data_IF_603572445338
#
_entry.id   IF_603572445338
#
_cell.length_a   1.000
_cell.length_b   1.000
_cell.length_c   1.000
_cell.angle_alpha   90.00
_cell.angle_beta   90.00
_cell.angle_gamma   90.00
#
_symmetry.space_group_name_H-M   'P 1'
#
loop_
_entity.id
_entity.type
_entity.pdbx_description
1 polymer ?
#
# COMPACT_ATOMS: atom_id res chain seq x y z
N UNK A 1 11.88 19.63 21.80
CA UNK A 1 11.67 18.79 20.56
C UNK A 1 10.66 17.65 20.66
N UNK A 2 9.72 17.38 19.29
CA UNK A 2 9.08 15.92 19.67
C UNK A 2 9.92 15.06 19.61
N UNK A 3 9.45 13.62 20.30
CA UNK A 3 10.24 12.47 20.09
C UNK A 3 10.36 12.35 19.02
N UNK A 4 9.02 11.88 17.98
CA UNK A 4 9.07 11.99 16.66
C UNK A 4 9.74 12.01 15.32
N UNK A 5 10.44 12.95 15.86
CA UNK A 5 11.86 14.33 15.42
C UNK A 5 13.10 12.84 16.10
N UNK A 6 13.47 12.87 16.59
CA UNK A 6 14.60 11.47 17.10
C UNK A 6 14.32 10.63 16.32
N UNK A 7 12.77 9.76 16.52
CA UNK A 7 12.71 8.70 15.33
C UNK A 7 13.22 9.67 13.80
N UNK A 8 12.81 10.38 13.47
CA UNK A 8 13.00 10.35 12.04
C UNK A 8 14.55 10.82 11.91
N UNK A 9 15.05 11.71 12.74
CA UNK A 9 16.50 11.43 12.78
C UNK A 9 17.68 10.37 12.61
N UNK A 10 16.92 9.35 13.72
CA UNK A 10 17.63 7.87 13.46
C UNK A 10 17.48 7.24 12.27
N UNK A 11 15.94 7.19 11.99
CA UNK A 11 15.53 6.54 10.55
C UNK A 11 16.88 6.92 9.35
N UNK A 12 16.54 8.69 9.55
CA UNK A 12 17.30 9.07 8.05
C UNK A 12 18.24 8.86 7.88
N UNK A 13 19.20 8.59 8.91
CA UNK A 13 20.74 8.82 9.16
C UNK A 13 21.17 10.09 9.30
N UNK A 14 20.15 11.21 9.86
CA UNK A 14 20.85 12.30 9.66
C UNK A 14 21.70 12.41 10.65
N UNK A 15 22.60 11.79 11.49
CA UNK A 15 23.69 12.14 12.16
C UNK A 15 24.87 11.30 11.64
N UNK A 16 24.74 10.54 9.77
CA UNK A 16 25.63 10.24 9.84
C UNK A 16 26.99 11.64 9.15
N UNK A 17 28.13 11.32 9.32
CA UNK A 17 29.10 12.32 9.75
C UNK A 17 29.22 12.87 11.00
N UNK A 18 28.17 12.24 11.88
CA UNK A 18 28.99 12.22 13.31
C UNK A 18 29.10 10.86 14.01
N UNK A 19 30.13 10.87 14.42
CA UNK A 19 30.50 9.65 15.32
C UNK A 19 29.72 9.04 16.42
N UNK A 20 28.86 8.06 16.36
CA UNK A 20 28.19 7.42 17.98
C UNK A 20 28.88 7.00 19.06
N UNK A 21 28.68 7.42 19.93
CA UNK A 21 29.17 6.52 21.09
C UNK A 21 28.10 6.19 21.80
N UNK A 22 28.42 5.22 22.87
CA UNK A 22 27.57 4.77 24.28
C UNK A 22 28.12 5.84 25.19
N UNK A 23 27.26 6.10 26.09
CA UNK A 23 27.48 6.95 27.54
C UNK A 23 28.60 6.60 28.06
N UNK A 24 29.03 5.07 28.25
CA UNK A 24 30.42 4.92 28.55
C UNK A 24 31.53 5.33 27.57
N UNK A 25 31.49 5.62 26.33
CA UNK A 25 32.74 5.84 25.86
C UNK A 25 32.68 5.12 24.35
N UNK A 26 32.41 3.56 24.68
CA UNK A 26 32.53 2.56 23.06
C UNK A 26 31.97 3.35 21.93
N UNK A 27 32.68 3.04 21.06
CA UNK A 27 32.08 3.59 19.72
C UNK A 27 31.02 2.90 18.92
N UNK A 28 30.10 3.08 18.74
CA UNK A 28 28.85 2.76 17.79
C UNK A 28 28.86 2.54 16.17
N UNK A 29 29.24 1.81 15.81
CA UNK A 29 28.34 1.50 14.36
C UNK A 29 27.52 1.33 14.17
N UNK A 30 26.27 2.04 13.20
CA UNK A 30 25.15 1.76 12.74
C UNK A 30 24.62 1.26 11.50
N UNK A 31 25.09 -0.27 11.54
CA UNK A 31 24.27 -1.47 10.63
C UNK A 31 23.52 -1.07 9.77
N UNK A 32 22.41 -1.30 10.30
CA UNK A 32 20.75 -1.66 10.24
C UNK A 32 20.38 -0.44 11.27
N UNK A 33 19.69 0.84 11.11
CA UNK A 33 18.59 1.48 11.89
C UNK A 33 17.45 0.94 12.30
N UNK A 34 17.22 -0.61 11.65
CA UNK A 34 16.01 -1.37 11.86
C UNK A 34 15.27 -1.04 11.52
N UNK A 35 13.72 -1.63 11.57
CA UNK A 35 12.81 -1.28 11.04
C UNK A 35 11.46 -0.69 11.98
N UNK A 36 11.19 0.46 11.60
CA UNK A 36 10.10 1.49 12.29
C UNK A 36 9.05 0.47 12.68
N UNK A 37 8.61 0.34 14.13
CA UNK A 37 7.67 -0.04 14.34
C UNK A 37 6.27 0.87 14.83
N UNK A 38 5.29 0.79 14.27
CA UNK A 38 4.03 1.89 14.64
C UNK A 38 2.72 1.06 15.67
N UNK A 39 3.58 0.49 16.03
CA UNK A 39 2.38 -0.58 17.14
C UNK A 39 3.06 -0.42 17.90
N UNK A 40 2.88 -1.44 19.29
CA UNK A 40 3.16 -1.96 20.62
C UNK A 40 4.63 -2.05 20.73
N UNK A 41 5.60 -2.22 21.70
CA UNK A 41 6.89 -2.49 21.60
C UNK A 41 7.77 -1.73 20.93
N UNK A 42 9.20 -1.95 21.41
CA UNK A 42 9.98 -0.67 20.51
C UNK A 42 10.39 -0.30 19.42
N UNK A 43 10.42 1.35 19.26
CA UNK A 43 10.33 2.18 18.01
C UNK A 43 11.31 1.48 17.22
N UNK A 44 11.82 0.71 16.94
CA UNK A 44 12.94 -0.28 15.78
C UNK A 44 12.68 -1.67 15.71
N UNK A 45 12.77 -2.22 15.44
CA UNK A 45 12.94 -3.83 14.95
C UNK A 45 13.77 -4.23 14.41
N UNK A 46 14.45 -5.01 14.30
CA UNK A 46 15.42 -6.06 13.60
C UNK A 46 16.72 -4.97 13.56
N UNK A 47 17.27 -3.92 14.39
CA UNK A 47 19.02 -3.37 14.40
C UNK A 47 19.99 -4.15 14.28
N UNK A 48 20.92 -3.59 13.22
CA UNK A 48 22.07 -4.24 13.40
C UNK A 48 23.35 -3.42 13.90
N UNK A 49 23.62 -3.53 15.14
CA UNK A 49 24.51 -2.19 15.45
C UNK A 49 25.97 -3.27 16.07
N UNK A 50 26.80 -2.21 15.74
CA UNK A 50 28.25 -2.86 16.56
C UNK A 50 28.67 -1.74 17.45
N UNK A 51 28.95 -2.59 18.83
CA UNK A 51 29.71 -1.51 20.13
C UNK A 51 30.86 -2.30 20.00
N UNK A 52 32.26 -1.40 20.48
CA UNK A 52 33.31 -1.89 20.32
C UNK A 52 33.89 -2.64 19.63
N UNK A 53 33.26 -3.03 18.39
CA UNK A 53 33.17 -4.03 17.27
C UNK A 53 32.57 -4.87 17.54
N UNK A 54 31.95 -5.28 18.52
CA UNK A 54 31.15 -6.48 18.84
C UNK A 54 29.49 -6.33 18.17
N UNK A 55 29.19 -7.01 17.36
CA UNK A 55 28.11 -7.29 16.54
C UNK A 55 26.99 -7.60 17.48
N UNK A 56 25.64 -6.63 17.26
CA UNK A 56 24.33 -6.69 18.38
C UNK A 56 22.98 -6.28 17.44
N UNK A 57 22.47 -7.61 17.24
CA UNK A 57 21.42 -7.31 16.42
C UNK A 57 19.74 -7.71 17.89
N UNK A 58 18.93 -6.63 17.47
CA UNK A 58 17.81 -6.51 18.23
C UNK A 58 16.91 -5.14 18.05
N UNK A 59 16.15 -4.96 19.08
CA UNK A 59 15.60 -3.67 18.75
C UNK A 59 16.25 -2.34 19.28
N UNK A 60 15.55 -1.31 18.91
CA UNK A 60 16.20 0.04 19.23
C UNK A 60 14.81 1.04 20.33
N UNK A 61 15.27 1.41 20.99
CA UNK A 61 14.18 2.55 22.02
C UNK A 61 14.86 3.84 21.82
N UNK A 62 14.04 5.10 21.50
CA UNK A 62 14.50 6.11 21.29
C UNK A 62 13.39 7.77 22.17
N UNK A 63 14.13 7.72 23.18
CA UNK A 63 12.99 8.85 23.99
C UNK A 63 14.18 10.09 23.83
N UNK A 64 13.26 11.41 24.63
CA UNK A 64 14.11 12.43 24.88
C UNK A 64 15.23 12.37 26.25
N UNK A 65 14.70 12.39 27.01
CA UNK A 65 15.06 11.61 28.31
C UNK A 65 15.31 10.29 28.39
N UNK A 66 16.69 10.06 28.72
CA UNK A 66 16.53 8.60 29.26
C UNK A 66 15.78 7.97 30.43
N UNK A 67 15.30 9.18 31.24
CA UNK A 67 14.14 8.98 32.36
C UNK A 67 12.95 8.59 32.05
N UNK A 68 12.50 8.58 30.73
CA UNK A 68 11.55 8.63 29.88
C UNK A 68 11.30 7.10 30.02
N UNK A 69 11.88 6.34 29.85
CA UNK A 69 11.99 4.65 29.99
C UNK A 69 11.29 4.58 31.27
N UNK A 70 11.34 4.70 32.59
CA UNK A 70 11.05 4.18 33.69
C UNK A 70 9.29 4.85 33.89
N UNK A 71 9.27 5.97 33.02
CA UNK A 71 7.67 7.14 33.03
C UNK A 71 6.91 5.84 32.12
N UNK A 72 7.50 5.14 31.56
CA UNK A 72 6.58 4.67 30.26
C UNK A 72 6.85 3.12 30.80
N UNK A 73 7.46 2.79 31.86
CA UNK A 73 7.13 1.45 32.73
C UNK A 73 8.02 0.53 31.73
N UNK A 74 8.92 0.41 30.93
CA UNK A 74 9.98 -0.39 30.00
C UNK A 74 10.85 -0.93 30.41
N UNK A 75 11.09 -0.73 31.92
CA UNK A 75 11.90 -1.40 33.11
C UNK A 75 11.20 -2.73 33.21
N UNK A 76 10.08 -2.83 33.82
CA UNK A 76 9.23 -4.01 33.63
C UNK A 76 8.25 -4.49 32.72
N UNK A 77 8.69 -4.29 31.68
CA UNK A 77 7.74 -5.34 30.24
C UNK A 77 9.04 -5.47 29.53
N UNK A 78 8.61 -7.11 29.47
CA UNK A 78 9.41 -8.18 28.99
C UNK A 78 9.59 -7.74 27.13
N UNK A 79 8.57 -6.91 26.99
CA UNK A 79 8.66 -6.31 25.64
C UNK A 79 9.65 -5.66 24.59
N UNK A 80 10.83 -5.28 25.71
CA UNK A 80 11.69 -4.47 25.95
C UNK A 80 13.14 -5.33 26.13
N UNK A 81 13.03 -6.36 26.22
CA UNK A 81 14.22 -7.05 27.26
C UNK A 81 14.84 -7.30 25.97
N UNK A 82 14.35 -7.28 24.45
CA UNK A 82 15.33 -7.26 23.22
C UNK A 82 16.02 -6.22 22.90
N UNK A 83 16.01 -4.86 23.92
CA UNK A 83 16.44 -3.83 23.13
C UNK A 83 18.02 -3.69 23.44
N UNK A 84 18.86 -3.42 21.98
CA UNK A 84 20.46 -3.79 22.24
C UNK A 84 20.94 -1.90 22.46
N UNK A 85 20.01 -0.91 22.16
CA UNK A 85 20.23 0.33 22.37
C UNK A 85 19.18 1.33 22.93
N UNK A 86 19.63 1.99 23.61
CA UNK A 86 18.64 2.84 24.11
C UNK A 86 19.23 4.61 23.41
N UNK A 87 18.02 4.88 22.72
CA UNK A 87 19.44 6.40 21.69
C UNK A 87 18.01 7.46 22.53
N UNK A 88 19.23 8.66 22.93
CA UNK A 88 18.38 9.79 23.57
C UNK A 88 19.17 10.91 23.23
N UNK A 89 18.24 11.77 23.66
CA UNK A 89 18.57 13.69 23.49
C UNK A 89 19.76 14.02 24.71
N UNK A 90 18.98 13.37 25.96
CA UNK A 90 19.64 13.79 26.61
C UNK A 90 19.83 12.41 27.68
N UNK A 91 20.92 12.33 28.20
CA UNK A 91 21.01 10.86 29.26
C UNK A 91 20.97 11.26 30.69
N UNK A 92 20.34 11.56 30.97
CA UNK A 92 20.01 11.83 32.77
C UNK A 92 19.89 10.83 33.25
N UNK A 93 19.60 9.63 33.18
CA UNK A 93 19.91 8.30 34.19
C UNK A 93 19.92 7.10 33.48
N UNK A 94 21.15 6.20 33.63
CA UNK A 94 20.91 4.81 33.17
C UNK A 94 19.60 3.93 33.48
N UNK A 95 19.54 3.28 32.67
CA UNK A 95 18.39 2.53 32.04
C UNK A 95 18.66 0.97 32.32
N UNK A 96 17.53 -0.18 32.78
CA UNK A 96 17.43 -1.45 32.85
C UNK A 96 16.56 -2.08 32.30
N UNK A 97 16.63 -3.52 32.14
CA UNK A 97 15.39 -4.00 31.41
C UNK A 97 14.63 -4.58 32.54
N UNK A 98 13.81 -5.08 32.28
CA UNK A 98 13.52 -6.29 33.23
C UNK A 98 13.63 -7.12 33.90
N UNK A 99 14.75 -7.56 33.67
CA UNK A 99 16.19 -8.67 33.94
C UNK A 99 16.78 -7.80 35.36
N UNK A 100 17.21 -6.58 35.41
CA UNK A 100 17.95 -5.66 35.79
C UNK A 100 19.41 -6.00 34.96
N UNK A 101 19.49 -6.08 33.74
CA UNK A 101 20.77 -6.06 33.01
C UNK A 101 20.63 -4.26 32.31
N UNK A 102 21.68 -4.05 32.55
CA UNK A 102 22.14 -2.16 31.86
C UNK A 102 21.90 -2.74 30.26
N UNK A 103 21.11 -1.79 30.23
CA UNK A 103 20.92 -1.18 28.26
C UNK A 103 22.01 0.21 28.07
N UNK A 104 22.55 -0.55 26.94
CA UNK A 104 23.71 0.27 25.99
C UNK A 104 22.92 1.51 25.78
N UNK A 105 23.11 2.99 26.22
CA UNK A 105 22.79 4.23 25.83
C UNK A 105 23.52 5.26 24.99
N UNK A 106 23.13 5.92 24.01
CA UNK A 106 23.55 6.41 22.89
C UNK A 106 22.83 8.04 23.45
N UNK A 107 23.74 8.99 23.38
CA UNK A 107 22.86 10.44 23.17
C UNK A 107 23.49 10.66 21.52
N UNK A 108 22.46 10.80 21.25
CA UNK A 108 22.62 11.08 19.94
C UNK A 108 23.11 12.16 19.18
N UNK A 109 24.16 12.19 18.78
CA UNK A 109 24.98 13.37 18.29
C UNK A 109 24.12 13.60 17.11
N UNK A 110 23.98 14.62 16.07
CA UNK A 110 22.94 15.34 14.61
C UNK A 110 23.53 17.00 14.50
N UNK A 111 23.21 17.37 13.83
CA UNK A 111 23.25 18.48 13.55
C UNK A 111 22.73 19.35 14.03
N UNK A 112 23.01 20.76 14.94
CA UNK A 112 21.99 21.43 15.86
C UNK A 112 21.35 22.64 15.06
N UNK A 113 22.10 23.00 14.05
CA UNK A 113 21.29 23.85 13.48
C UNK A 113 20.06 24.33 12.68
N UNK A 114 18.99 23.05 12.86
CA UNK A 114 17.95 22.73 12.41
C UNK A 114 16.40 22.81 13.08
N UNK A 115 16.16 24.31 13.47
CA UNK A 115 15.20 24.86 14.36
C UNK A 115 14.28 24.46 12.99
N UNK A 116 13.73 24.89 11.86
CA UNK A 116 13.41 24.41 10.91
C UNK A 116 12.32 22.78 10.80
N UNK A 117 13.21 21.96 10.82
CA UNK A 117 12.83 20.50 10.72
C UNK A 117 11.73 20.63 12.11
N UNK A 118 12.24 21.20 13.48
CA UNK A 118 11.21 21.52 14.71
C UNK A 118 10.07 21.92 13.89
N UNK A 119 10.08 23.04 13.11
CA UNK A 119 8.98 23.69 13.12
C UNK A 119 8.01 22.86 11.65
N UNK A 120 8.39 22.14 11.02
CA UNK A 120 7.86 21.22 10.20
C UNK A 120 7.10 20.15 10.79
N UNK A 121 7.63 19.71 11.88
CA UNK A 121 7.00 18.57 13.00
C UNK A 121 6.23 18.93 14.14
N UNK A 122 6.11 20.61 14.18
CA UNK A 122 5.37 20.97 15.56
C UNK A 122 3.92 21.36 15.13
N UNK A 123 3.88 21.89 13.38
CA UNK A 123 2.34 22.13 12.88
C UNK A 123 1.51 21.05 12.43
N UNK A 124 1.76 19.58 12.43
CA UNK A 124 0.92 18.77 11.38
C UNK A 124 0.54 17.82 12.21
N UNK A 125 -0.70 17.43 12.02
CA UNK A 125 -0.95 16.23 12.38
C UNK A 125 -0.39 15.38 11.54
N UNK A 126 -0.76 13.69 12.20
CA UNK A 126 0.17 12.48 11.61
C UNK A 126 -0.30 12.49 10.02
N UNK A 127 -1.42 12.90 9.54
CA UNK A 127 -1.98 12.83 8.41
C UNK A 127 -2.11 13.71 7.44
N UNK A 128 -0.95 15.26 7.87
CA UNK A 128 -0.58 16.71 7.33
C UNK A 128 0.29 16.20 5.61
N UNK A 129 0.21 16.78 4.91
CA UNK A 129 1.02 17.72 4.27
C UNK A 129 2.64 18.39 4.73
N UNK A 130 3.67 17.54 5.21
CA UNK A 130 4.60 18.20 6.08
C UNK A 130 4.68 19.78 5.93
N UNK A 131 4.99 19.76 4.18
CA UNK A 131 5.00 21.48 3.89
C UNK A 131 3.83 22.25 3.09
N UNK A 132 2.85 21.90 4.01
CA UNK A 132 1.53 22.17 3.45
C UNK A 132 1.86 24.33 3.79
N UNK A 133 2.36 24.74 4.71
CA UNK A 133 2.66 26.23 4.62
C UNK A 133 3.11 26.84 3.39
N UNK A 134 4.06 26.20 3.06
CA UNK A 134 4.89 26.82 1.68
C UNK A 134 4.29 26.53 0.73
N UNK A 135 3.69 25.45 0.26
CA UNK A 135 2.92 25.22 -0.98
C UNK A 135 1.65 25.86 -0.92
N UNK A 136 1.18 26.14 0.25
CA UNK A 136 0.00 27.18 0.19
C UNK A 136 -0.25 28.72 -0.21
N UNK A 137 1.66 28.91 0.24
CA UNK A 137 2.25 30.22 -0.34
C UNK A 137 2.32 30.27 -1.90
N UNK A 138 3.23 28.73 -1.72
CA UNK A 138 3.42 28.73 -3.60
C UNK A 138 3.48 27.27 -3.72
N UNK A 139 2.41 27.29 -4.38
CA UNK A 139 1.92 26.08 -4.94
C UNK A 139 2.76 25.38 -6.52
N UNK A 140 3.35 26.47 -6.94
CA UNK A 140 4.79 26.03 -8.18
C UNK A 140 5.54 25.05 -7.61
N UNK A 141 5.94 25.01 -6.74
CA UNK A 141 7.31 24.14 -5.57
C UNK A 141 6.96 22.56 -6.12
N UNK A 142 5.90 22.15 -6.66
CA UNK A 142 5.26 21.04 -7.34
C UNK A 142 5.11 21.15 -8.76
N UNK A 143 6.80 21.06 -9.39
CA UNK A 143 6.70 21.00 -10.77
C UNK A 143 6.25 19.78 -11.87
N UNK A 144 5.71 20.21 -13.04
CA UNK A 144 5.41 19.21 -14.10
C UNK A 144 6.21 18.08 -14.10
N UNK A 145 7.65 18.52 -14.32
CA UNK A 145 8.88 17.30 -13.90
C UNK A 145 8.95 16.44 -12.92
N UNK A 146 8.67 17.10 -11.66
CA UNK A 146 8.41 16.15 -10.59
C UNK A 146 7.19 14.96 -10.51
N UNK A 147 6.18 15.68 -10.81
CA UNK A 147 4.66 14.52 -10.92
C UNK A 147 5.24 13.74 -11.89
N UNK A 148 5.86 13.84 -13.38
CA UNK A 148 5.98 13.05 -13.96
C UNK A 148 7.67 11.58 -13.55
N UNK A 149 8.53 12.49 -12.56
CA UNK A 149 9.31 11.32 -11.95
C UNK A 149 8.66 10.82 -10.65
N UNK A 150 7.79 11.24 -10.15
CA UNK A 150 7.32 10.41 -9.00
C UNK A 150 6.00 9.39 -9.91
N UNK A 151 5.38 9.89 -10.88
CA UNK A 151 4.48 8.83 -11.36
C UNK A 151 5.21 7.88 -12.25
N UNK A 152 6.36 7.84 -12.52
CA UNK A 152 7.48 6.78 -12.96
C UNK A 152 8.18 5.57 -12.19
N UNK A 153 8.30 6.74 -10.98
CA UNK A 153 8.46 5.45 -9.73
C UNK A 153 7.28 5.03 -9.60
N UNK A 154 6.04 5.58 -9.27
CA UNK A 154 4.94 4.25 -8.85
C UNK A 154 4.94 3.66 -9.97
N UNK A 155 4.85 3.61 -10.97
CA UNK A 155 4.85 2.42 -11.90
C UNK A 155 5.87 1.54 -12.10
N UNK A 156 7.31 1.62 -11.80
CA UNK A 156 8.05 0.78 -11.61
C UNK A 156 7.96 0.23 -10.49
N UNK A 157 7.15 0.84 -9.21
CA UNK A 157 7.16 -0.02 -7.75
C UNK A 157 6.25 -1.23 -8.04
N UNK A 158 5.45 -0.57 -8.81
CA UNK A 158 3.69 -1.38 -9.43
C UNK A 158 4.77 -2.59 -10.86
N UNK A 159 5.83 -2.22 -10.91
CA UNK A 159 6.05 -3.40 -12.42
C UNK A 159 7.23 -4.48 -11.66
N UNK A 160 7.59 -3.90 -10.07
CA UNK A 160 8.48 -4.70 -9.32
C UNK A 160 7.48 -5.80 -8.53
N UNK A 161 6.40 -5.26 -7.85
CA UNK A 161 4.99 -5.99 -7.85
C UNK A 161 4.43 -7.09 -8.86
N UNK A 162 4.39 -6.55 -9.78
CA UNK A 162 3.84 -7.56 -10.86
C UNK A 162 5.16 -8.81 -11.39
N UNK A 163 6.64 -7.83 -11.34
CA UNK A 163 7.45 -9.29 -11.18
C UNK A 163 7.61 -10.41 -10.29
N UNK A 164 7.38 -10.07 -9.11
CA UNK A 164 6.94 -10.91 -8.03
C UNK A 164 5.91 -12.08 -8.15
N UNK A 165 4.75 -11.41 -8.73
CA UNK A 165 3.84 -12.17 -8.94
C UNK A 165 4.26 -13.23 -10.30
N UNK A 166 4.83 -12.91 -11.35
CA UNK A 166 5.31 -13.38 -12.61
C UNK A 166 6.13 -14.49 -11.65
N UNK A 167 7.18 -14.55 -10.86
CA UNK A 167 8.01 -15.64 -10.15
C UNK A 167 7.15 -16.74 -9.10
N UNK A 168 5.67 -16.41 -8.83
CA UNK A 168 4.93 -16.92 -7.92
C UNK A 168 4.17 -17.70 -9.20
N UNK A 169 3.95 -17.05 -10.37
CA UNK A 169 2.73 -17.99 -11.38
C UNK A 169 3.66 -18.20 -12.53
N UNK A 170 4.75 -18.81 -12.30
CA UNK A 170 5.44 -19.34 -13.46
C UNK A 170 5.83 -18.71 -14.95
N UNK A 171 5.66 -17.31 -14.62
CA UNK A 171 5.82 -16.43 -15.81
C UNK A 171 4.99 -16.41 -16.30
N UNK A 172 3.62 -16.77 -15.82
CA UNK A 172 2.38 -16.50 -16.89
C UNK A 172 1.94 -15.32 -16.58
N UNK A 173 1.83 -14.16 -17.85
CA UNK A 173 1.09 -13.08 -17.19
C UNK A 173 -0.22 -12.81 -17.42
N UNK A 174 -0.43 -13.74 -17.74
CA UNK A 174 -2.60 -13.89 -17.73
C UNK A 174 -2.61 -14.72 -16.39
N UNK A 175 -2.09 -14.99 -15.85
CA UNK A 175 -2.21 -15.62 -14.39
C UNK A 175 -1.62 -14.49 -13.54
N UNK A 176 -0.75 -14.02 -13.63
CA UNK A 176 0.10 -12.69 -12.90
C UNK A 176 -1.41 -11.63 -12.75
N UNK A 177 -2.19 -11.34 -14.28
CA UNK A 177 -2.96 -10.25 -14.20
C UNK A 177 -4.39 -10.54 -13.27
N UNK A 178 -4.79 -12.07 -13.85
CA UNK A 178 -5.81 -12.30 -13.31
C UNK A 178 -5.87 -12.34 -11.60
N UNK A 179 -4.78 -12.22 -10.65
CA UNK A 179 -4.47 -12.55 -9.52
C UNK A 179 -4.65 -10.57 -9.13
N UNK A 180 -4.16 -9.96 -9.94
CA UNK A 180 -4.20 -8.90 -9.64
C UNK A 180 -5.10 -8.09 -9.91
N UNK A 181 -6.17 -8.71 -11.03
CA UNK A 181 -7.04 -7.69 -11.36
C UNK A 181 -8.40 -8.09 -10.36
N UNK A 182 -8.13 -9.49 -9.64
CA UNK A 182 -9.08 -9.78 -8.41
C UNK A 182 -8.78 -8.93 -7.76
N UNK A 183 -7.62 -8.64 -7.11
CA UNK A 183 -7.43 -8.49 -6.10
C UNK A 183 -7.82 -6.38 -5.98
N UNK A 184 -7.93 -5.68 -7.01
CA UNK A 184 -7.88 -4.76 -7.64
C UNK A 184 -9.77 -4.62 -7.62
N UNK A 185 -10.29 -5.50 -8.06
CA UNK A 185 -11.94 -5.65 -7.66
C UNK A 185 -12.44 -5.76 -6.73
N UNK A 186 -11.86 -5.96 -4.88
CA UNK A 186 -11.68 -5.81 -3.71
C UNK A 186 -12.44 -4.42 -3.79
N UNK A 187 -11.69 -3.06 -4.92
CA UNK A 187 -12.30 -2.16 -4.36
C UNK A 187 -11.17 -1.52 -3.04
N UNK A 188 -10.31 -1.62 -2.51
CA UNK A 188 -9.62 -1.42 -1.67
C UNK A 188 -10.11 -2.16 -0.20
N UNK A 189 -11.21 -2.21 -0.23
CA UNK A 189 -12.05 -2.43 1.37
C UNK A 189 -11.60 -4.08 1.58
N UNK A 190 -12.01 -4.81 -0.03
CA UNK A 190 -12.03 -6.66 0.48
C UNK A 190 -10.74 -6.49 -0.60
N UNK A 191 -9.68 -5.79 -0.91
CA UNK A 191 -8.72 -6.28 -1.82
C UNK A 191 -7.58 -7.71 -1.95
N UNK A 192 -7.53 -8.12 -0.43
CA UNK A 192 -7.05 -9.11 0.04
C UNK A 192 -7.92 -10.19 -0.12
N UNK A 193 -9.03 -10.11 0.75
CA UNK A 193 -9.94 -11.30 0.13
C UNK A 193 -9.93 -12.05 -1.19
N UNK A 194 -10.09 -10.77 -1.82
CA UNK A 194 -9.84 -10.87 -3.66
C UNK A 194 -9.19 -11.57 -3.75
N UNK A 195 -7.72 -11.19 -3.77
CA UNK A 195 -5.93 -11.64 -4.04
C UNK A 195 -6.38 -13.39 -3.33
N UNK A 196 -6.44 -13.56 -2.25
CA UNK A 196 -6.88 -15.06 -1.96
C UNK A 196 -7.33 -16.01 -2.53
N UNK A 197 -8.59 -15.32 -2.89
CA UNK A 197 -9.69 -16.21 -3.69
C UNK A 197 -8.83 -16.64 -5.17
N UNK A 198 -8.47 -14.97 -5.78
CA UNK A 198 -7.81 -15.77 -7.10
C UNK A 198 -6.90 -16.62 -6.48
N UNK A 199 -5.46 -16.68 -5.80
CA UNK A 199 -4.59 -17.42 -5.10
C UNK A 199 -5.08 -19.37 -5.13
N UNK A 200 -6.23 -19.43 -4.04
CA UNK A 200 -6.91 -20.68 -4.20
C UNK A 200 -7.57 -21.15 -5.46
N UNK A 201 -8.03 -20.07 -6.56
CA UNK A 201 -9.25 -20.38 -7.72
C UNK A 201 -7.77 -20.43 -8.46
N UNK A 202 -7.37 -21.42 -8.86
CA UNK A 202 -6.38 -21.73 -10.21
C UNK A 202 -7.47 -20.79 -11.47
N UNK A 203 -6.85 -20.24 -12.08
CA UNK A 203 -7.61 -20.05 -13.09
C UNK A 203 -8.33 -21.05 -14.61
N UNK A 204 -6.82 -22.16 -14.62
CA UNK A 204 -7.84 -23.18 -15.35
C UNK A 204 -8.68 -23.65 -14.91
N UNK A 205 -8.77 -23.93 -13.85
CA UNK A 205 -10.51 -24.40 -13.36
C UNK A 205 -11.55 -23.16 -13.92
N UNK A 206 -11.35 -22.23 -13.71
CA UNK A 206 -12.53 -20.86 -14.27
C UNK A 206 -12.34 -21.33 -16.27
N UNK A 207 -11.36 -21.66 -16.77
CA UNK A 207 -11.28 -21.53 -17.97
C UNK A 207 -11.59 -23.21 -18.90
N UNK A 208 -11.66 -23.98 -17.88
CA UNK A 208 -12.33 -24.70 -18.17
C UNK A 208 -13.84 -24.56 -18.03
N UNK A 209 -14.21 -24.27 -17.72
CA UNK A 209 -15.29 -23.87 -17.26
C UNK A 209 -16.81 -22.66 -17.68
N UNK A 210 -15.58 -22.10 -18.36
CA UNK A 210 -16.13 -20.37 -19.38
C UNK A 210 -17.18 -20.35 -20.03
N UNK A 211 -17.72 -21.30 -20.73
CA UNK A 211 -18.88 -21.78 -21.59
C UNK A 211 -20.39 -21.40 -20.52
N UNK A 212 -20.07 -21.48 -19.24
CA UNK A 212 -21.05 -21.49 -18.23
C UNK A 212 -20.85 -20.05 -17.16
N UNK A 213 -21.57 -19.21 -17.49
CA UNK A 213 -21.97 -18.30 -16.42
C UNK A 213 -22.21 -18.67 -15.02
N UNK A 214 -22.91 -19.65 -14.90
CA UNK A 214 -23.59 -20.64 -13.95
C UNK A 214 -22.45 -20.99 -12.98
N UNK A 215 -21.66 -22.13 -13.67
CA UNK A 215 -20.53 -22.91 -13.39
C UNK A 215 -19.17 -21.73 -12.94
N UNK A 216 -18.99 -20.54 -13.45
CA UNK A 216 -17.74 -19.85 -12.87
C UNK A 216 -18.16 -19.01 -11.84
N UNK A 217 -19.84 -18.76 -11.48
CA UNK A 217 -20.57 -18.25 -10.39
C UNK A 217 -20.34 -19.27 -9.06
N UNK A 218 -20.86 -20.25 -9.66
CA UNK A 218 -20.91 -20.95 -8.35
C UNK A 218 -19.23 -20.98 -7.93
N UNK A 219 -18.12 -21.33 -9.04
CA UNK A 219 -16.56 -22.02 -8.44
C UNK A 219 -15.95 -20.61 -7.70
N UNK A 220 -16.46 -19.60 -7.78
CA UNK A 220 -16.34 -18.01 -7.32
C UNK A 220 -16.79 -17.59 -5.69
N UNK A 221 -18.02 -18.15 -6.16
CA UNK A 221 -18.78 -17.93 -4.95
C UNK A 221 -19.17 -18.85 -3.61
N UNK A 222 -18.66 -19.91 -4.26
CA UNK A 222 -18.48 -21.28 -3.28
C UNK A 222 -16.53 -20.90 -2.43
N UNK A 223 -16.04 -20.80 -3.55
CA UNK A 223 -14.62 -20.63 -3.21
C UNK A 223 -14.46 -19.72 -1.84
N UNK A 224 -14.86 -18.61 -2.15
CA UNK A 224 -15.08 -17.48 -1.23
C UNK A 224 -15.53 -17.61 0.18
N UNK A 225 -16.33 -18.72 0.45
CA UNK A 225 -16.54 -19.43 1.75
C UNK A 225 -17.96 -18.28 1.88
N UNK A 226 -19.02 -17.59 0.76
CA UNK A 226 -20.27 -16.52 1.39
C UNK A 226 -21.34 -17.24 0.69
N UNK A 227 -21.23 -18.31 -0.35
CA UNK A 227 -22.29 -19.93 -0.60
C UNK A 227 -21.78 -20.45 0.42
N UNK A 228 -22.73 -20.78 1.46
CA UNK A 228 -22.80 -21.93 2.30
C UNK A 228 -23.94 -22.51 2.88
N UNK A 229 -24.51 -23.61 3.06
CA UNK A 229 -25.77 -24.43 3.64
C UNK A 229 -26.52 -23.44 4.39
N UNK A 230 -25.78 -22.85 5.43
CA UNK A 230 -26.51 -22.18 6.25
C UNK A 230 -26.93 -20.58 5.69
N UNK A 231 -26.55 -20.33 4.28
CA UNK A 231 -26.68 -18.72 3.51
C UNK A 231 -27.78 -18.95 2.89
N UNK A 232 -28.06 -20.22 2.68
CA UNK A 232 -29.15 -20.41 1.11
C UNK A 232 -30.07 -20.13 1.32
N UNK A 233 -30.46 -18.88 1.05
CA UNK A 233 -31.75 -17.98 0.98
C UNK A 233 -33.12 -18.01 -0.35
N UNK A 234 -32.42 -18.75 -0.89
CA UNK A 234 -32.93 -18.84 -2.66
C UNK A 234 -32.45 -19.96 -3.36
N UNK A 235 -33.75 -20.83 -4.14
CA UNK A 235 -33.30 -21.64 -4.80
C UNK A 235 -32.19 -21.67 -5.77
N UNK A 236 -32.23 -20.59 -6.16
CA UNK A 236 -30.70 -20.24 -7.36
C UNK A 236 -29.23 -20.27 -6.42
N UNK A 237 -29.24 -19.78 -5.28
CA UNK A 237 -27.99 -20.42 -4.14
C UNK A 237 -27.88 -21.78 -4.01
N UNK A 238 -29.14 -22.58 -3.94
CA UNK A 238 -29.18 -23.63 -3.77
C UNK A 238 -28.76 -24.57 -4.35
N UNK A 239 -28.64 -24.21 -6.32
CA UNK A 239 -28.46 -24.72 -6.79
C UNK A 239 -26.74 -24.26 -7.26
N UNK A 240 -26.20 -23.20 -6.96
CA UNK A 240 -25.35 -22.74 -7.23
C UNK A 240 -24.04 -23.55 -5.95
N UNK A 241 -25.18 -23.57 -5.11
CA UNK A 241 -23.75 -24.42 -3.91
C UNK A 241 -23.95 -25.83 -4.94
N UNK A 242 -24.87 -26.65 -4.92
CA UNK A 242 -24.76 -28.29 -5.17
C UNK A 242 -23.57 -28.01 -6.66
N UNK A 243 -23.56 -27.57 -7.29
CA UNK A 243 -22.77 -27.30 -8.51
C UNK A 243 -21.40 -26.83 -7.98
N UNK A 244 -20.81 -26.06 -7.31
CA UNK A 244 -19.96 -26.33 -6.27
C UNK A 244 -19.04 -26.98 -5.95
N UNK A 245 -20.02 -27.66 -4.79
CA UNK A 245 -19.86 -29.48 -4.30
C UNK A 245 -19.42 -29.96 -5.39
N UNK A 246 -19.91 -29.85 -6.75
CA UNK A 246 -19.69 -31.09 -7.60
C UNK A 246 -17.90 -30.61 -7.83
N UNK A 247 -17.99 -29.24 -8.12
CA UNK A 247 -16.65 -28.59 -8.93
C UNK A 247 -15.64 -29.20 -7.85
N UNK A 248 -16.05 -28.43 -6.38
CA UNK A 248 -14.75 -28.61 -5.13
C UNK A 248 -14.30 -30.09 -5.52
N UNK A 249 -15.09 -30.82 -5.53
CA UNK A 249 -14.32 -31.87 -5.52
C UNK A 249 -13.88 -32.11 -6.70
N UNK A 250 -14.13 -32.49 -7.70
CA UNK A 250 -13.42 -32.74 -9.33
C UNK A 250 -12.17 -31.73 -9.33
N UNK A 251 -11.86 -30.26 -8.52
CA UNK A 251 -10.47 -29.50 -8.60
C UNK A 251 -9.94 -29.61 -7.48
N UNK A 252 -10.31 -30.42 -6.45
CA UNK A 252 -9.77 -30.66 -5.03
C UNK A 252 -9.82 -29.29 -4.23
N UNK A 253 -10.99 -28.38 -4.52
CA UNK A 253 -10.57 -26.86 -4.09
C UNK A 253 -11.02 -26.47 -2.45
N UNK A 254 -10.12 -25.86 -1.36
CA UNK A 254 -10.19 -25.37 -0.58
C UNK A 254 -11.03 -24.01 -0.80
N UNK A 255 -12.30 -23.85 0.44
CA UNK A 255 -12.86 -22.60 0.06
C UNK A 255 -12.03 -21.58 1.35
N UNK A 256 -12.36 -20.03 0.93
CA UNK A 256 -11.57 -19.23 1.93
C UNK A 256 -12.75 -19.23 3.16
N UNK A 257 -12.39 -18.65 4.13
CA UNK A 257 -13.16 -18.30 5.12
C UNK A 257 -14.03 -17.24 5.01
N UNK A 258 -15.97 -17.44 5.30
CA UNK A 258 -16.39 -16.04 5.22
C UNK A 258 -16.12 -15.07 5.87
N UNK A 259 -15.41 -14.95 7.22
CA UNK A 259 -14.79 -14.05 8.30
C UNK A 259 -13.98 -13.18 7.50
N UNK A 260 -13.23 -13.67 6.82
CA UNK A 260 -12.18 -12.70 5.89
C UNK A 260 -12.94 -11.47 4.97
N UNK A 261 -14.08 -11.17 4.95
CA UNK A 261 -14.85 -10.27 3.80
C UNK A 261 -15.10 -9.36 5.24
N UNK A 262 -15.12 -8.31 4.44
CA UNK A 262 -15.76 -7.21 5.50
C UNK A 262 -17.21 -6.92 4.59
N UNK A 263 -18.33 -6.77 5.22
CA UNK A 263 -19.41 -6.39 4.72
C UNK A 263 -19.98 -5.38 5.21
N UNK A 264 -19.60 -4.94 6.55
CA UNK A 264 -20.07 -3.80 7.75
C UNK A 264 -19.85 -3.02 6.59
N UNK A 265 -21.01 -1.46 6.71
CA UNK A 265 -21.04 -0.37 6.13
C UNK A 265 -20.62 -0.15 4.92
N UNK A 266 -21.20 -1.39 3.87
CA UNK A 266 -20.96 -1.11 2.55
C UNK A 266 -22.08 -1.17 2.08
N UNK A 267 -22.32 -0.15 1.02
CA UNK A 267 -23.38 0.01 -0.19
C UNK A 267 -23.69 -1.61 -0.82
N UNK A 268 -25.14 -1.68 -0.88
CA UNK A 268 -25.79 -2.94 -1.03
C UNK A 268 -24.58 -3.86 -2.59
N UNK A 269 -24.73 -2.71 -3.61
CA UNK A 269 -23.70 -2.24 -4.77
C UNK A 269 -22.32 -3.19 -4.89
N UNK A 270 -21.63 -3.11 -3.38
CA UNK A 270 -20.45 -2.93 -3.23
C UNK A 270 -20.23 -3.90 -2.06
N UNK A 271 -21.17 -4.87 -1.78
CA UNK A 271 -21.16 -6.22 -1.38
C UNK A 271 -20.16 -7.21 -2.39
N UNK A 272 -19.34 -8.22 -1.35
CA UNK A 272 -18.83 -9.09 -1.56
C UNK A 272 -19.36 -9.83 -2.69
N UNK A 273 -20.74 -10.33 -2.01
CA UNK A 273 -21.15 -11.49 -3.17
C UNK A 273 -21.23 -10.75 -4.76
N UNK A 274 -22.12 -9.35 -4.13
CA UNK A 274 -22.16 -9.01 -5.72
C UNK A 274 -20.65 -8.63 -6.75
N UNK A 275 -19.52 -7.81 -6.12
CA UNK A 275 -18.68 -7.80 -7.11
C UNK A 275 -18.42 -9.64 -7.50
N UNK A 276 -18.14 -10.21 -6.35
CA UNK A 276 -17.80 -11.61 -6.72
C UNK A 276 -18.54 -12.28 -8.51
N UNK A 277 -19.86 -11.78 -8.21
CA UNK A 277 -20.39 -12.13 -9.64
C UNK A 277 -20.19 -11.23 -10.73
N UNK A 278 -20.14 -10.41 -10.70
CA UNK A 278 -19.18 -8.91 -11.24
C UNK A 278 -17.75 -9.36 -11.98
N UNK A 279 -17.35 -10.16 -11.34
CA UNK A 279 -15.95 -10.36 -11.53
C UNK A 279 -16.41 -11.56 -12.36
N UNK A 280 -16.98 -12.76 -11.44
CA UNK A 280 -17.39 -13.82 -12.33
C UNK A 280 -17.77 -13.86 -13.79
N UNK A 281 -18.82 -12.43 -14.31
CA UNK A 281 -19.07 -12.22 -15.29
C UNK A 281 -18.43 -11.67 -16.28
N UNK A 282 -17.08 -10.83 -15.89
CA UNK A 282 -16.39 -10.78 -16.63
C UNK A 282 -15.45 -11.43 -17.21
N UNK A 283 -15.20 -12.69 -16.05
CA UNK A 283 -14.16 -13.92 -16.65
C UNK A 283 -14.92 -14.60 -17.56
N UNK A 284 -16.04 -14.95 -17.56
CA UNK A 284 -16.98 -15.57 -18.57
C UNK A 284 -16.88 -14.82 -20.02
N UNK A 285 -17.14 -13.70 -20.10
CA UNK A 285 -17.67 -12.94 -21.34
C UNK A 285 -16.30 -12.25 -21.93
N UNK A 286 -15.20 -12.75 -21.43
CA UNK A 286 -13.60 -12.31 -22.31
C UNK A 286 -12.79 -13.46 -22.01
N UNK A 287 -12.48 -14.28 -23.61
CA UNK A 287 -11.99 -15.35 -24.12
C UNK A 287 -10.41 -15.09 -23.28
N UNK A 288 -10.18 -13.99 -23.58
CA UNK A 288 -8.60 -13.50 -23.71
C UNK A 288 -8.51 -12.27 -22.88
N UNK A 289 -8.94 -11.93 -22.00
CA UNK A 289 -9.00 -10.86 -21.03
C UNK A 289 -7.60 -9.73 -20.95
N UNK A 290 -6.70 -11.02 -20.52
CA UNK A 290 -5.21 -10.16 -20.98
C UNK A 290 -4.76 -9.83 -22.13
N UNK A 291 -4.69 -10.69 -23.17
CA UNK A 291 -4.40 -10.43 -24.53
C UNK A 291 -4.83 -8.80 -24.81
N UNK A 292 -6.33 -9.10 -24.71
CA UNK A 292 -7.11 -8.00 -25.44
C UNK A 292 -6.93 -6.60 -24.80
N UNK A 293 -7.00 -6.95 -23.79
CA UNK A 293 -6.25 -5.12 -22.91
C UNK A 293 -4.95 -4.77 -22.88
N UNK A 294 -3.88 -5.64 -23.43
CA UNK A 294 -2.82 -5.28 -23.84
C UNK A 294 -2.47 -4.56 -24.99
N UNK A 295 -3.46 -5.53 -26.30
CA UNK A 295 -3.41 -4.87 -27.54
C UNK A 295 -4.50 -3.65 -28.10
N UNK A 296 -5.10 -3.19 -26.59
CA UNK A 296 -6.47 -2.23 -26.82
C UNK A 296 -5.65 -1.02 -27.75
N UNK A 297 -6.45 0.36 -28.19
CA UNK A 297 -5.20 0.79 -28.97
C UNK A 297 -5.55 2.28 -28.08
N UNK A 298 -7.17 1.86 -27.27
CA UNK A 298 -7.28 3.80 -26.35
C UNK A 298 -7.63 2.96 -25.36
N UNK A 299 -7.80 3.93 -24.26
CA UNK A 299 -8.53 4.06 -22.98
C UNK A 299 -9.80 3.90 -22.96
N UNK A 300 -10.53 3.94 -24.06
CA UNK A 300 -12.01 4.18 -24.36
C UNK A 300 -12.39 2.19 -24.47
N UNK A 301 -11.63 1.42 -25.65
CA UNK A 301 -11.52 0.45 -25.58
C UNK A 301 -11.19 -0.45 -24.49
N UNK A 302 -10.13 -0.34 -23.93
CA UNK A 302 -9.68 -1.02 -22.72
C UNK A 302 -11.36 -1.17 -21.70
N UNK A 303 -11.71 -0.21 -21.94
CA UNK A 303 -12.91 0.38 -21.23
C UNK A 303 -13.89 -0.55 -21.47
N UNK A 304 -14.38 -0.76 -22.97
CA UNK A 304 -15.17 -0.96 -22.83
C UNK A 304 -15.32 -2.73 -23.20
N UNK A 305 -14.13 -3.23 -22.93
CA UNK A 305 -13.45 -4.33 -22.70
C UNK A 305 -14.07 -4.89 -21.16
N UNK A 306 -13.87 -3.63 -20.01
CA UNK A 306 -13.70 -4.26 -19.12
C UNK A 306 -15.79 -3.83 -18.08
N UNK A 307 -16.24 -3.53 -19.45
CA UNK A 307 -17.90 -3.23 -19.31
C UNK A 307 -18.36 -4.66 -19.15
N UNK A 308 -19.18 -4.84 -18.59
CA UNK A 308 -19.95 -5.86 -18.08
C UNK A 308 -21.30 -5.84 -19.19
N UNK A 309 -21.33 -6.96 -20.21
CA UNK A 309 -22.47 -6.93 -21.18
C UNK A 309 -23.44 -8.00 -20.99
N UNK A 310 -24.36 -7.76 -20.99
CA UNK A 310 -25.83 -8.72 -20.45
C UNK A 310 -26.37 -9.14 -21.82
N UNK A 311 -26.39 -10.52 -21.92
CA UNK A 311 -27.62 -10.36 -23.29
C UNK A 311 -29.09 -10.60 -22.35
N UNK A 312 -30.04 -10.18 -23.35
CA UNK A 312 -31.16 -10.46 -22.89
C UNK A 312 -31.79 -12.22 -22.80
N UNK A 313 -30.99 -12.63 -23.45
CA UNK A 313 -31.53 -14.15 -23.64
C UNK A 313 -30.99 -14.68 -22.51
N UNK A 314 -30.10 -14.28 -21.46
CA UNK A 314 -29.70 -14.79 -20.07
C UNK A 314 -31.19 -15.35 -19.34
N UNK A 315 -31.12 -16.11 -19.46
CA UNK A 315 -32.82 -16.86 -18.09
C UNK A 315 -32.03 -16.78 -16.94
N UNK A 316 -31.47 -15.71 -16.39
CA UNK A 316 -31.73 -15.61 -14.81
C UNK A 316 -32.75 -15.19 -14.66
N UNK A 317 -33.58 -15.63 -14.14
CA UNK A 317 -34.90 -15.45 -13.22
C UNK A 317 -34.06 -15.05 -11.85
N UNK A 318 -33.35 -13.55 -11.58
CA UNK A 318 -32.60 -13.24 -10.81
C UNK A 318 -32.71 -11.70 -10.28
N UNK A 319 -33.20 -12.28 -8.62
CA UNK A 319 -33.48 -11.33 -7.87
C UNK A 319 -31.84 -10.74 -7.76
N UNK A 320 -30.55 -11.19 -8.29
CA UNK A 320 -29.72 -10.85 -7.69
C UNK A 320 -28.64 -11.11 -8.84
N UNK A 321 -29.24 -10.52 -10.20
CA UNK A 321 -28.52 -9.72 -11.40
C UNK A 321 -27.87 -8.64 -11.10
N UNK A 322 -25.97 -9.07 -10.73
CA UNK A 322 -25.26 -7.89 -10.66
C UNK A 322 -25.51 -6.55 -11.65
N UNK A 323 -26.30 -5.21 -10.94
CA UNK A 323 -25.68 -4.41 -11.97
C UNK A 323 -24.17 -4.31 -12.60
N UNK A 324 -24.33 -3.86 -13.94
CA UNK A 324 -22.91 -2.99 -14.97
C UNK A 324 -21.70 -2.79 -13.84
N UNK A 325 -20.50 -2.82 -13.56
CA UNK A 325 -19.54 -1.59 -13.33
C UNK A 325 -19.55 -0.11 -13.35
N UNK A 326 -19.77 0.56 -12.73
CA UNK A 326 -19.95 1.63 -12.72
C UNK A 326 -18.80 2.15 -13.47
N UNK A 327 -18.24 3.80 -14.34
CA UNK A 327 -17.53 4.12 -15.12
C UNK A 327 -16.33 4.63 -13.88
N UNK A 328 -16.64 5.03 -12.95
CA UNK A 328 -15.45 5.09 -11.93
C UNK A 328 -14.62 3.39 -11.05
N UNK A 329 -15.72 2.45 -11.20
CA UNK A 329 -15.05 1.17 -10.66
C UNK A 329 -13.88 0.75 -11.92
N UNK A 330 -14.27 1.14 -12.83
CA UNK A 330 -13.58 0.38 -14.55
C UNK A 330 -11.97 1.89 -14.47
N UNK A 331 -12.09 2.80 -14.50
CA UNK A 331 -11.40 3.88 -14.19
C UNK A 331 -10.46 3.25 -12.71
N UNK A 332 -10.79 3.15 -11.65
CA UNK A 332 -10.28 1.99 -10.89
C UNK A 332 -9.32 1.18 -11.13
N UNK A 333 -9.82 0.03 -12.17
CA UNK A 333 -9.08 -1.18 -12.59
C UNK A 333 -7.98 -0.42 -13.64
N UNK A 334 -8.63 0.18 -14.87
CA UNK A 334 -7.73 0.82 -15.40
C UNK A 334 -6.61 1.72 -15.07
N UNK A 335 -6.39 2.15 -14.01
CA UNK A 335 -5.74 2.84 -13.62
C UNK A 335 -4.47 1.61 -12.67
N UNK A 336 -5.49 1.02 -11.75
CA UNK A 336 -4.53 0.16 -10.65
C UNK A 336 -4.16 -1.20 -11.32
N UNK A 337 -4.79 -1.87 -12.58
CA UNK A 337 -4.39 -3.26 -13.01
C UNK A 337 -4.04 -2.82 -14.40
N UNK A 338 -4.56 -2.70 -15.48
CA UNK A 338 -4.10 -2.46 -16.88
C UNK A 338 -3.24 -1.64 -17.12
N UNK A 339 -3.12 -0.77 -17.12
CA UNK A 339 -2.00 0.82 -17.22
C UNK A 339 -0.78 -0.14 -16.57
N UNK A 340 -0.18 -0.50 -15.66
CA UNK A 340 0.61 -0.87 -14.90
C UNK A 340 1.14 -2.13 -15.80
N UNK A 341 0.03 -3.17 -15.71
CA UNK A 341 0.52 -4.64 -16.39
C UNK A 341 0.77 -4.34 -18.26
N UNK A 342 0.37 -2.95 -18.68
CA UNK A 342 1.03 -2.55 -20.19
C UNK A 342 2.29 -2.20 -19.51
N UNK A 343 2.26 -1.36 -19.25
CA UNK A 343 4.16 -0.47 -18.75
C UNK A 343 4.41 -1.70 -18.82
N UNK A 344 4.49 -2.85 -17.62
CA UNK A 344 5.32 -3.68 -17.43
C UNK A 344 5.55 -4.81 -18.82
N UNK A 345 4.59 -5.34 -19.79
CA UNK A 345 5.05 -5.69 -20.58
C UNK A 345 5.75 -5.04 -21.42
N UNK A 346 5.01 -4.01 -21.93
CA UNK A 346 6.27 -3.00 -22.94
C UNK A 346 7.43 -2.33 -22.46
N UNK A 347 7.81 -3.33 -21.76
CA UNK A 347 9.26 -2.90 -21.29
C UNK A 347 9.40 -1.68 -20.86
N UNK A 348 8.53 -0.65 -20.23
CA UNK A 348 8.69 0.35 -19.60
C UNK A 348 8.50 1.85 -20.64
N UNK A 349 7.66 1.16 -21.38
CA UNK A 349 7.23 2.96 -22.23
C UNK A 349 6.23 3.80 -21.28
N UNK A 350 6.96 4.57 -20.33
CA UNK A 350 6.39 5.69 -19.51
C UNK A 350 5.54 6.21 -20.33
N UNK A 351 5.76 7.03 -21.64
CA UNK A 351 5.26 7.60 -22.32
C UNK A 351 3.78 7.60 -22.57
N UNK A 352 4.07 6.25 -23.05
CA UNK A 352 2.23 5.16 -23.23
C UNK A 352 1.76 5.11 -22.13
N UNK A 353 2.03 5.25 -20.77
CA UNK A 353 1.43 5.23 -19.62
C UNK A 353 1.06 6.66 -19.18
N UNK A 354 1.80 7.50 -19.20
CA UNK A 354 1.27 8.44 -18.99
C UNK A 354 0.18 9.46 -20.05
N UNK A 355 0.31 8.84 -21.44
CA UNK A 355 -1.03 9.48 -21.92
C UNK A 355 -2.08 8.78 -22.16
N UNK A 356 -2.06 7.41 -21.25
CA UNK A 356 -2.94 6.11 -20.83
C UNK A 356 -4.24 7.09 -19.59
N UNK A 357 -3.02 7.92 -18.79
CA UNK A 357 -3.67 7.86 -17.00
C UNK A 357 -3.90 9.26 -17.67
N UNK A 358 -3.47 10.35 -18.66
CA UNK A 358 -3.90 11.55 -18.78
C UNK A 358 -5.33 11.76 -19.32
N UNK A 359 -5.73 10.65 -20.18
CA UNK A 359 -7.52 10.32 -20.78
C UNK A 359 -8.48 9.97 -19.33
N UNK A 360 -7.72 9.56 -18.27
CA UNK A 360 -8.53 9.03 -17.19
C UNK A 360 -8.30 10.71 -16.00
N UNK A 361 -10.01 10.43 -15.66
CA UNK A 361 -10.93 11.10 -14.78
C UNK A 361 -9.66 11.09 -13.57
N UNK A 362 -9.39 12.36 -12.59
CA UNK A 362 -8.87 12.50 -11.52
C UNK A 362 -9.47 11.13 -10.49
N UNK A 363 -8.97 11.11 -9.84
CA UNK A 363 -9.62 9.89 -8.52
C UNK A 363 -10.00 11.27 -7.49
N UNK A 364 -10.69 11.21 -7.27
CA UNK A 364 -11.75 11.19 -5.55
C UNK A 364 -11.43 10.95 -4.54
N UNK A 365 -10.32 11.23 -3.53
CA UNK A 365 -9.94 10.62 -2.04
C UNK A 365 -9.85 11.65 -1.20
N UNK A 366 -9.02 11.37 -0.20
CA UNK A 366 -9.10 12.10 0.86
C UNK A 366 -7.72 13.03 0.72
N UNK A 367 -6.30 11.66 0.03
CA UNK A 367 -5.25 12.50 -0.12
C UNK A 367 -5.50 13.70 -1.34
N UNK A 368 -5.81 13.32 -2.37
CA UNK A 368 -6.01 14.41 -3.57
C UNK A 368 -6.73 15.60 -3.18
N UNK A 369 -7.85 15.26 -2.14
CA UNK A 369 -8.50 16.77 -1.63
C UNK A 369 -7.44 17.71 -1.24
N UNK A 370 -6.79 16.93 -0.12
CA UNK A 370 -5.82 17.93 0.76
C UNK A 370 -4.24 18.27 -0.34
N UNK A 371 -4.12 17.62 -1.98
CA UNK A 371 -3.22 18.37 -2.15
C UNK A 371 -4.15 19.54 -2.92
N UNK A 372 -5.39 19.44 -3.42
CA UNK A 372 -6.38 20.70 -4.13
C UNK A 372 -6.99 21.59 -3.17
N UNK A 373 -6.89 21.80 -1.69
CA UNK A 373 -6.35 22.72 -0.87
C UNK A 373 -5.67 23.09 -0.64
N UNK A 374 -4.26 22.87 -0.86
CA UNK A 374 -3.15 23.75 -1.30
C UNK A 374 -2.55 23.88 -2.44
N UNK A 375 -3.70 24.24 -2.84
CA UNK A 375 -3.85 25.17 -4.92
C UNK A 375 -3.33 24.10 -5.43
N UNK A 376 -2.90 23.27 -4.98
CA UNK A 376 -2.67 22.12 -6.83
C UNK A 376 -3.19 21.83 -7.77
N UNK A 377 -3.23 21.93 -8.86
CA UNK A 377 -4.37 21.57 -10.43
C UNK A 377 -4.14 20.01 -9.73
N UNK A 378 -5.07 19.60 -10.55
CA UNK A 378 -5.59 17.88 -10.54
C UNK A 378 -6.17 17.66 -11.58
N UNK A 379 -5.93 17.60 -12.54
CA UNK A 379 -7.29 17.47 -13.63
C UNK A 379 -7.45 15.62 -13.58
N UNK A 380 -6.51 14.70 -14.14
CA UNK A 380 -6.08 13.43 -14.90
C UNK A 380 -5.57 12.68 -13.35
N UNK A 381 -5.63 10.94 -13.97
CA UNK A 381 -5.32 10.46 -12.78
C UNK A 381 -3.95 10.17 -13.13
N UNK A 382 -3.24 10.83 -14.34
CA UNK A 382 -1.75 10.80 -14.01
C UNK A 382 -1.05 11.72 -12.81
N UNK A 383 -2.21 12.84 -12.71
CA UNK A 383 -1.51 14.09 -11.28
C UNK A 383 -2.16 13.38 -10.19
N UNK A 384 -2.98 12.30 -10.12
CA UNK A 384 -3.62 11.72 -8.68
C UNK A 384 -2.41 10.70 -8.49
N UNK A 385 -2.38 9.97 -9.40
CA UNK A 385 -1.37 8.55 -9.43
C UNK A 385 0.47 9.19 -8.75
N UNK A 386 0.72 10.54 -9.35
CA UNK A 386 1.67 11.47 -8.90
C UNK A 386 1.74 11.72 -7.48
N UNK A 387 0.75 12.42 -7.17
CA UNK A 387 0.48 13.05 -5.56
C UNK A 387 0.40 12.12 -4.65
N UNK A 388 -0.59 10.62 -5.17
CA UNK A 388 -0.80 9.52 -4.17
C UNK A 388 0.45 9.32 -3.80
N UNK A 389 1.76 8.71 -4.71
CA UNK A 389 2.86 8.22 -4.54
C UNK A 389 3.92 9.24 -4.07
N UNK A 390 3.59 10.63 -3.97
CA UNK A 390 4.47 11.60 -3.30
C UNK A 390 4.17 11.37 -1.94
N UNK A 391 2.72 11.40 -1.51
CA UNK A 391 2.25 11.57 -0.18
C UNK A 391 2.61 10.31 0.52
N UNK A 392 2.15 8.81 -0.20
CA UNK A 392 2.74 7.41 0.46
C UNK A 392 4.51 7.52 0.63
N UNK A 393 5.08 7.86 -0.23
CA UNK A 393 6.49 7.30 0.10
C UNK A 393 7.38 8.80 0.09
N UNK A 394 6.82 9.74 0.71
CA UNK A 394 7.54 11.26 0.72
C UNK A 394 6.56 11.98 1.96
N UNK A 395 5.68 12.45 1.67
CA UNK A 395 4.98 13.24 3.24
C UNK A 395 4.50 12.42 4.55
N UNK A 396 3.81 11.15 4.20
CA UNK A 396 3.95 10.57 5.08
C UNK A 396 4.74 9.28 5.96
N UNK A 397 5.86 9.20 4.95
CA UNK A 397 6.99 8.84 5.78
C UNK A 397 8.52 10.27 6.97
N UNK A 398 7.65 11.14 6.05
CA UNK A 398 8.64 12.30 6.30
C UNK A 398 9.94 12.40 5.33
N UNK A 399 9.91 12.13 4.19
CA UNK A 399 10.98 12.03 4.00
C UNK A 399 11.48 13.54 3.25
N UNK A 400 11.33 14.52 3.65
CA UNK A 400 11.43 15.64 3.17
C UNK A 400 12.43 15.87 2.51
N UNK A 401 13.63 15.77 3.07
CA UNK A 401 15.34 15.35 2.57
C UNK A 401 15.31 15.05 1.17
N UNK A 402 14.43 13.84 0.96
CA UNK A 402 14.60 13.58 -0.59
C UNK A 402 13.61 13.60 -1.62
N UNK A 403 12.94 14.86 -1.09
CA UNK A 403 11.85 15.35 -1.86
C UNK A 403 12.54 16.68 -2.57
N UNK A 404 11.94 16.84 -3.78
CA UNK A 404 12.27 17.76 -4.56
C UNK A 404 11.60 19.08 -4.06
N UNK A 405 10.04 19.16 -3.20
CA UNK A 405 9.69 20.49 -2.90
C UNK A 405 10.06 20.76 -1.53
N UNK A 406 10.85 19.54 -0.41
CA UNK A 406 11.77 19.67 0.25
C UNK A 406 12.80 20.45 0.15
N UNK A 407 13.70 19.93 -0.73
CA UNK A 407 14.91 20.60 -1.48
C UNK A 407 14.67 22.34 -1.34
N UNK A 408 13.74 22.40 -1.94
CA UNK A 408 13.57 23.62 -2.88
C UNK A 408 13.13 24.85 -1.06
N UNK A 409 12.02 24.52 -0.41
CA UNK A 409 11.79 25.14 0.97
C UNK A 409 13.36 25.08 1.27
N UNK A 410 13.36 23.96 1.87
CA UNK A 410 15.30 24.06 2.35
C UNK A 410 16.48 25.19 1.90
N UNK A 411 16.41 25.13 0.41
CA UNK A 411 17.53 26.05 -0.12
C UNK A 411 17.23 27.54 0.25
N UNK A 412 15.91 28.00 0.07
CA UNK A 412 14.70 29.18 0.22
C UNK A 412 15.64 30.02 1.78
N UNK A 413 14.98 28.77 2.77
CA UNK A 413 15.58 29.17 4.08
C UNK A 413 17.07 29.42 4.14
N UNK A 414 17.56 29.48 3.22
CA UNK A 414 19.15 29.55 3.67
C UNK A 414 19.96 31.36 2.94
N UNK A 415 19.20 31.13 1.97
CA UNK A 415 19.00 32.55 1.48
C UNK A 415 18.66 33.57 2.39
N UNK A 416 17.76 33.37 3.46
CA UNK A 416 17.23 34.52 3.97
C UNK A 416 18.06 34.56 5.60
N UNK A 417 19.21 33.68 5.45
CA UNK A 417 19.59 33.68 6.91
C UNK A 417 21.31 34.19 6.47
N UNK A 418 21.24 35.03 5.08
CA UNK A 418 22.56 35.61 5.07
C UNK A 418 21.93 37.22 4.32
#
# INVERSE_FOLDING_TARGET
MPEILLHYIWQKRIWAGFSQYTTDGKPIEIVSVGLHNIHAGPDFTNAHIRIDGQDWIGNIEIHINASDWYKHHHHTNPAYDSTILHVVLKADKEVINSRGENIPQCQLQYPHNRDYITELFKNGAPDDIPCHKQLAIEPSLLTENWKTVLLQKRLEAKRESIAKLLNITQQSWTHAFYITLAHNFGFHTNGLPFELLALQTPLSCILKHRNSLFQVTAILLGQSGLLNPSTLITDEHTALWHEYCFLQKKFSLTPLLASQWKKARMRPQSAPEVRIRQFAHLLYQSEHLFPQLMDASTINDMADILTLKYSEDTTYTCVLRPLPLGRKSIEILLINTVIPYRFAYTHGNIQDAIKGLQHIKKEDNTIIRQWEMLGQEVHSAADTQALIHLYQNYCQPHLCFNCQIGHQVFSYKQLELF
#
